data_IF_060742218987
#
_entry.id   IF_060742218987
#
_cell.length_a   1.000
_cell.length_b   1.000
_cell.length_c   1.000
_cell.angle_alpha   90.00
_cell.angle_beta   90.00
_cell.angle_gamma   90.00
#
_symmetry.space_group_name_H-M   'P 1'
#
loop_
_entity.id
_entity.type
_entity.pdbx_description
1 polymer ?
#
# COMPACT_ATOMS: atom_id res chain seq x y z
N UNK A 1 -16.01 2.02 21.17
CA UNK A 1 -15.70 0.79 21.11
C UNK A 1 -14.10 0.96 20.24
N UNK A 2 -13.53 1.98 20.98
CA UNK A 2 -11.72 2.33 20.53
C UNK A 2 -11.15 2.06 21.50
N UNK A 3 -11.37 1.94 22.34
CA UNK A 3 -10.12 2.54 23.34
C UNK A 3 -9.24 1.03 24.21
N UNK A 4 -9.15 -0.36 23.70
CA UNK A 4 -8.64 -1.26 23.44
C UNK A 4 -7.08 -1.74 22.77
N UNK A 5 -7.31 -0.92 21.69
CA UNK A 5 -6.15 -1.18 21.47
C UNK A 5 -4.61 -0.73 21.07
N UNK A 6 -4.49 0.00 22.40
CA UNK A 6 -3.34 0.71 22.69
C UNK A 6 -2.67 -0.13 24.28
N UNK A 7 -3.24 -1.21 24.58
CA UNK A 7 -2.52 -1.86 25.12
C UNK A 7 -1.86 -3.38 24.57
N UNK A 8 -1.34 -3.90 23.58
CA UNK A 8 -0.96 -4.79 23.35
C UNK A 8 0.59 -4.76 22.50
N UNK A 9 1.16 -3.91 23.02
CA UNK A 9 2.42 -3.48 22.56
C UNK A 9 3.70 -3.49 23.39
N UNK A 10 3.04 -3.78 24.36
CA UNK A 10 3.96 -3.98 25.85
C UNK A 10 4.84 -4.98 26.53
N UNK A 11 4.61 -6.15 25.81
CA UNK A 11 5.47 -6.98 27.02
C UNK A 11 5.72 -8.23 25.51
N UNK A 12 7.39 -8.11 25.64
CA UNK A 12 8.20 -9.17 25.25
C UNK A 12 9.27 -8.36 24.42
N UNK A 13 10.35 -8.35 25.09
CA UNK A 13 11.92 -8.08 25.32
C UNK A 13 12.46 -8.63 26.20
N UNK A 14 12.57 -9.72 26.90
CA UNK A 14 13.96 -10.32 27.60
C UNK A 14 14.53 -11.91 27.22
N UNK A 15 15.67 -12.14 26.57
CA UNK A 15 16.37 -12.83 26.45
C UNK A 15 16.99 -13.65 25.72
N UNK A 16 18.40 -13.48 25.74
CA UNK A 16 19.12 -14.89 25.15
C UNK A 16 20.43 -13.85 24.43
N UNK A 17 21.70 -13.72 25.39
CA UNK A 17 22.88 -13.91 24.22
C UNK A 17 23.62 -15.10 24.44
N UNK A 18 23.65 -15.55 23.43
CA UNK A 18 24.74 -16.46 23.55
C UNK A 18 25.43 -16.88 22.02
N UNK A 19 26.73 -16.63 21.78
CA UNK A 19 27.44 -16.98 20.60
C UNK A 19 27.35 -17.85 19.47
N UNK A 20 28.22 -17.79 18.52
CA UNK A 20 27.79 -18.73 17.65
C UNK A 20 28.25 -18.55 16.04
N UNK A 21 29.95 -18.18 15.86
CA UNK A 21 30.05 -17.77 14.03
C UNK A 21 29.26 -18.77 12.78
N UNK A 22 28.65 -18.67 12.62
CA UNK A 22 28.49 -19.09 10.92
C UNK A 22 28.18 -18.09 10.19
N UNK A 23 27.73 -18.12 8.78
CA UNK A 23 27.66 -16.55 8.27
C UNK A 23 26.50 -17.17 7.46
N UNK A 24 25.27 -17.71 8.36
CA UNK A 24 24.36 -17.59 7.14
C UNK A 24 23.59 -16.20 7.38
N UNK A 25 22.96 -15.69 5.86
CA UNK A 25 22.69 -13.78 6.27
C UNK A 25 21.39 -14.06 7.84
N UNK A 26 21.87 -13.63 8.79
CA UNK A 26 21.04 -13.56 10.14
C UNK A 26 20.05 -13.20 9.86
N UNK A 27 18.55 -13.93 10.19
CA UNK A 27 17.41 -13.67 10.16
C UNK A 27 17.66 -12.79 11.73
N UNK A 28 16.87 -11.49 11.73
CA UNK A 28 17.04 -10.83 12.98
C UNK A 28 16.19 -12.07 13.80
N UNK A 29 16.64 -12.03 14.89
CA UNK A 29 15.94 -12.72 16.19
C UNK A 29 14.69 -11.83 16.27
N UNK A 30 14.35 -10.65 15.68
CA UNK A 30 13.50 -10.03 15.94
C UNK A 30 12.03 -10.09 14.68
N UNK A 31 12.72 -10.70 13.59
CA UNK A 31 12.33 -11.16 12.60
C UNK A 31 10.36 -11.37 12.83
N UNK A 32 10.57 -12.34 13.40
CA UNK A 32 9.00 -12.60 13.49
C UNK A 32 7.66 -11.91 14.57
N UNK A 33 8.58 -11.12 15.59
CA UNK A 33 7.92 -9.93 15.96
C UNK A 33 7.49 -8.80 15.03
N UNK A 34 8.24 -8.36 14.27
CA UNK A 34 8.77 -7.22 13.13
C UNK A 34 7.29 -7.50 12.20
N UNK A 35 7.35 -9.17 12.14
CA UNK A 35 6.42 -9.39 11.14
C UNK A 35 4.55 -9.41 11.63
N UNK A 36 4.47 -9.77 13.29
CA UNK A 36 3.27 -9.56 13.54
C UNK A 36 2.98 -8.42 13.90
N UNK A 37 4.10 -6.90 14.55
CA UNK A 37 3.68 -5.81 14.33
C UNK A 37 3.55 -4.68 13.27
N UNK A 38 4.07 -5.33 11.84
CA UNK A 38 3.94 -4.72 10.52
C UNK A 38 2.64 -5.44 9.52
N UNK A 39 2.37 -6.96 10.04
CA UNK A 39 1.43 -7.53 9.26
C UNK A 39 0.32 -7.87 10.10
N UNK A 40 -1.06 -7.34 10.32
CA UNK A 40 -2.08 -7.74 10.74
C UNK A 40 -2.98 -8.40 9.93
N UNK A 41 -3.05 -9.22 9.04
CA UNK A 41 -3.97 -10.00 8.26
C UNK A 41 -5.06 -10.63 8.86
N UNK A 42 -6.24 -10.31 8.44
CA UNK A 42 -7.46 -10.92 8.76
C UNK A 42 -7.72 -12.10 7.50
N UNK A 43 -8.02 -13.42 7.92
CA UNK A 43 -7.88 -14.58 6.79
C UNK A 43 -9.04 -14.79 6.74
N UNK A 44 -9.38 -15.30 5.56
CA UNK A 44 -10.57 -16.17 5.52
C UNK A 44 -11.39 -17.47 6.12
N UNK A 45 -12.07 -17.35 6.89
CA UNK A 45 -13.42 -16.67 6.40
C UNK A 45 -13.58 -15.19 7.14
N UNK A 46 -13.04 -14.93 8.06
CA UNK A 46 -13.21 -13.70 8.42
C UNK A 46 -13.23 -12.46 7.49
N UNK A 47 -14.27 -11.33 8.06
CA UNK A 47 -14.35 -10.13 6.73
C UNK A 47 -16.45 -10.12 6.31
N UNK A 48 -16.39 -9.43 5.45
CA UNK A 48 -17.42 -9.62 5.01
C UNK A 48 -17.38 -9.69 3.38
N UNK A 49 -17.62 -10.76 3.25
CA UNK A 49 -16.82 -11.32 1.78
C UNK A 49 -18.90 -11.00 0.96
N UNK A 50 -19.86 -10.98 1.63
CA UNK A 50 -20.76 -10.84 0.31
C UNK A 50 -20.77 -9.57 -0.46
N UNK A 51 -20.24 -9.28 -1.22
CA UNK A 51 -20.93 -8.72 -2.55
C UNK A 51 -22.39 -8.71 -2.81
N UNK A 52 -22.92 -7.00 -2.84
CA UNK A 52 -23.87 -6.84 -3.11
C UNK A 52 -24.38 -7.24 -4.43
N UNK A 53 -25.68 -7.87 -5.30
CA UNK A 53 -25.27 -8.05 -6.78
C UNK A 53 -25.78 -7.84 -7.82
N UNK A 54 -25.79 -6.24 -7.19
CA UNK A 54 -25.74 -4.90 -8.26
C UNK A 54 -24.45 -4.21 -8.13
N UNK A 55 -23.35 -4.52 -7.57
CA UNK A 55 -22.15 -4.26 -7.61
C UNK A 55 -21.08 -5.29 -8.56
N UNK A 56 -21.03 -4.79 -9.39
CA UNK A 56 -20.15 -5.78 -10.53
C UNK A 56 -18.57 -6.27 -10.00
N UNK A 57 -18.07 -6.28 -9.21
CA UNK A 57 -17.19 -7.04 -8.40
C UNK A 57 -16.81 -8.27 -8.67
N UNK A 58 -15.21 -8.39 -9.74
CA UNK A 58 -15.24 -9.87 -9.78
C UNK A 58 -13.83 -10.58 -9.45
N UNK A 59 -13.89 -11.64 -8.70
CA UNK A 59 -13.03 -11.91 -7.88
C UNK A 59 -12.06 -12.54 -8.62
N UNK A 60 -10.98 -11.99 -8.40
CA UNK A 60 -9.43 -11.82 -9.44
C UNK A 60 -8.75 -12.99 -8.70
N UNK A 61 -8.03 -13.90 -9.52
CA UNK A 61 -7.09 -15.30 -8.75
C UNK A 61 -5.73 -15.83 -9.85
N UNK A 62 -4.83 -15.47 -9.03
CA UNK A 62 -3.30 -14.93 -9.81
C UNK A 62 -2.57 -15.46 -8.92
N UNK A 63 -1.39 -15.78 -9.43
CA UNK A 63 -0.13 -16.70 -8.60
C UNK A 63 0.89 -15.43 -9.17
N UNK A 64 1.40 -15.53 -7.46
CA UNK A 64 3.29 -14.50 -7.58
C UNK A 64 4.37 -15.19 -8.25
N UNK A 65 5.32 -14.99 -8.81
CA UNK A 65 6.56 -15.67 -9.01
C UNK A 65 7.08 -16.86 -9.11
N UNK A 66 6.83 -16.96 -6.98
CA UNK A 66 7.12 -17.68 -6.12
C UNK A 66 5.82 -19.18 -6.43
N UNK A 67 4.77 -19.27 -7.27
CA UNK A 67 3.90 -19.76 -6.69
C UNK A 67 2.36 -19.44 -5.49
N UNK A 68 2.56 -18.38 -4.86
CA UNK A 68 1.78 -18.32 -3.91
C UNK A 68 0.48 -17.77 -4.54
N UNK A 69 -0.29 -18.74 -4.00
CA UNK A 69 -1.54 -17.80 -4.79
C UNK A 69 -2.06 -17.21 -4.13
N UNK A 70 -2.85 -15.98 -4.71
CA UNK A 70 -3.32 -14.74 -4.32
C UNK A 70 -4.89 -14.46 -5.24
N UNK A 71 -5.52 -13.65 -4.19
CA UNK A 71 -7.19 -13.34 -4.16
C UNK A 71 -7.14 -11.96 -4.51
N UNK A 72 -7.75 -11.25 -5.06
CA UNK A 72 -8.11 -9.61 -5.13
C UNK A 72 -9.78 -9.36 -5.54
N UNK A 73 -9.81 -8.11 -5.65
CA UNK A 73 -11.33 -7.64 -6.40
C UNK A 73 -10.82 -7.18 -7.03
N UNK A 74 -11.88 -7.11 -8.40
CA UNK A 74 -11.57 -6.10 -9.72
C UNK A 74 -12.76 -5.68 -10.01
N UNK A 75 -12.85 -4.36 -10.06
CA UNK A 75 -13.97 -3.77 -9.95
C UNK A 75 -13.93 -2.43 -11.63
N UNK A 76 -14.26 -3.31 -12.64
CA UNK A 76 -14.64 -2.76 -14.17
C UNK A 76 -15.42 -1.15 -14.11
N UNK A 77 -14.99 -0.77 -14.97
CA UNK A 77 -16.08 0.70 -15.35
C UNK A 77 -16.06 0.73 -16.57
N UNK A 78 -17.27 0.91 -16.92
CA UNK A 78 -17.75 0.89 -19.11
C UNK A 78 -17.08 1.45 -19.81
N UNK A 79 -16.73 3.04 -19.52
CA UNK A 79 -15.97 3.88 -19.98
C UNK A 79 -14.79 4.28 -18.79
N UNK A 80 -13.85 3.79 -18.73
CA UNK A 80 -12.83 4.12 -17.60
C UNK A 80 -11.81 5.40 -18.46
N UNK A 81 -11.76 6.54 -17.25
CA UNK A 81 -10.80 7.64 -17.65
C UNK A 81 -9.55 6.90 -16.74
N UNK A 82 -9.43 5.68 -16.50
CA UNK A 82 -7.65 5.33 -16.07
C UNK A 82 -7.97 3.32 -15.46
N UNK A 83 -6.89 3.06 -15.14
CA UNK A 83 -6.96 1.41 -14.61
C UNK A 83 -5.84 1.70 -13.32
N UNK A 84 -6.47 1.24 -12.26
CA UNK A 84 -6.10 1.63 -11.08
C UNK A 84 -5.64 0.70 -10.30
N UNK A 85 -4.78 0.19 -9.97
CA UNK A 85 -4.20 -0.92 -8.91
C UNK A 85 -4.26 -0.17 -7.06
N UNK A 86 -5.12 -0.71 -6.14
CA UNK A 86 -4.65 0.16 -4.70
C UNK A 86 -4.73 -0.87 -4.08
N UNK A 87 -3.43 -1.14 -3.46
CA UNK A 87 -2.45 -1.45 -2.44
C UNK A 87 -3.02 -0.98 -1.22
N UNK A 88 -3.71 -1.89 -0.29
CA UNK A 88 -4.36 -1.49 1.23
C UNK A 88 -3.12 -1.23 2.17
N UNK A 89 -3.79 -0.92 3.15
CA UNK A 89 -3.02 -0.83 4.47
C UNK A 89 -2.97 -2.45 5.30
N UNK A 90 -1.97 -2.27 6.38
CA UNK A 90 -1.79 -3.20 7.16
C UNK A 90 -2.27 -4.01 7.62
N UNK A 91 -3.51 -3.49 7.88
CA UNK A 91 -4.54 -4.80 8.44
C UNK A 91 -5.94 -5.01 8.21
N UNK A 92 -6.33 -5.49 8.63
CA UNK A 92 -7.71 -6.34 7.54
C UNK A 92 -7.27 -7.46 6.13
N UNK A 93 -8.41 -7.39 5.64
CA UNK A 93 -8.30 -7.68 4.17
C UNK A 93 -9.07 -6.93 3.26
N UNK A 94 -9.55 -7.38 1.87
CA UNK A 94 -10.07 -6.61 1.24
C UNK A 94 -11.68 -5.99 1.40
N UNK A 95 -12.10 -7.09 1.90
CA UNK A 95 -13.57 -7.20 2.25
C UNK A 95 -13.97 -5.36 2.94
N UNK A 96 -13.10 -4.87 3.71
CA UNK A 96 -13.24 -3.59 4.44
C UNK A 96 -12.86 -2.11 3.07
N UNK A 97 -13.03 -2.35 1.97
CA UNK A 97 -11.79 -1.91 0.80
C UNK A 97 -13.24 -1.58 -0.24
N UNK A 98 -14.13 -2.29 0.11
CA UNK A 98 -15.17 -2.41 -0.75
C UNK A 98 -15.67 -0.87 -1.13
N UNK A 99 -16.07 -0.09 -0.25
CA UNK A 99 -16.77 1.21 -0.19
C UNK A 99 -15.93 2.70 -1.09
N UNK A 100 -14.38 2.07 -0.38
CA UNK A 100 -13.46 3.14 -1.46
C UNK A 100 -12.84 2.44 -2.73
N UNK A 101 -13.53 0.96 -3.45
CA UNK A 101 -12.91 1.01 -4.49
C UNK A 101 -14.32 1.35 -5.31
N UNK A 102 -15.69 0.91 -4.48
CA UNK A 102 -16.80 1.49 -5.06
C UNK A 102 -17.34 2.86 -5.60
N UNK A 103 -16.52 4.20 -4.48
CA UNK A 103 -16.19 5.33 -4.96
C UNK A 103 -15.18 5.54 -5.54
N UNK A 104 -14.19 5.39 -5.88
CA UNK A 104 -12.86 5.43 -6.75
C UNK A 104 -13.60 5.19 -8.45
N UNK A 105 -14.71 4.11 -8.57
CA UNK A 105 -15.13 3.33 -9.37
C UNK A 105 -16.32 4.56 -10.25
N UNK A 106 -16.74 4.06 -8.82
CA UNK A 106 -18.49 5.82 -9.50
C UNK A 106 -18.30 6.78 -9.39
N UNK A 107 -17.57 7.37 -8.62
CA UNK A 107 -17.28 9.02 -8.61
C UNK A 107 -15.98 9.68 -9.63
N UNK A 108 -15.01 8.40 -9.72
CA UNK A 108 -13.51 8.93 -10.60
C UNK A 108 -13.55 8.38 -11.89
N UNK A 109 -14.58 7.40 -12.02
CA UNK A 109 -14.49 6.70 -13.44
C UNK A 109 -13.15 5.40 -13.53
N UNK A 110 -12.81 5.01 -12.17
CA UNK A 110 -12.08 4.43 -12.45
C UNK A 110 -11.86 2.51 -13.02
N UNK A 111 -11.41 2.08 -13.75
CA UNK A 111 -11.27 0.22 -13.15
C UNK A 111 -10.50 0.18 -12.24
N UNK A 112 -11.06 -0.72 -11.36
CA UNK A 112 -10.14 -0.32 -9.87
C UNK A 112 -9.45 -1.95 -9.66
N UNK A 113 -8.42 -2.41 -9.17
CA UNK A 113 -8.08 -3.38 -8.32
C UNK A 113 -7.58 -3.50 -7.35
N UNK A 114 -8.14 -4.16 -5.77
CA UNK A 114 -7.55 -4.53 -4.96
C UNK A 114 -7.19 -5.90 -4.93
N UNK A 115 -6.22 -6.41 -3.94
CA UNK A 115 -5.40 -7.65 -3.38
C UNK A 115 -5.29 -7.69 -2.20
N UNK A 116 -5.56 -8.95 -1.80
CA UNK A 116 -5.05 -9.44 -0.67
C UNK A 116 -3.83 -9.76 -0.76
N UNK A 117 -2.62 -9.29 0.17
CA UNK A 117 -1.38 -9.86 0.09
C UNK A 117 -1.17 -11.13 0.41
N UNK A 118 -0.21 -11.82 0.36
CA UNK A 118 0.50 -13.05 0.81
C UNK A 118 -0.27 -13.43 2.55
N UNK A 119 -1.46 -14.61 2.44
CA UNK A 119 -1.57 -14.67 4.42
C UNK A 119 -2.86 -13.35 4.84
N UNK A 120 -3.34 -12.79 3.86
CA UNK A 120 -4.85 -12.18 4.41
C UNK A 120 -5.52 -12.78 3.38
N UNK A 121 -6.98 -12.46 3.58
CA UNK A 121 -8.10 -12.85 3.07
C UNK A 121 -8.47 -14.63 2.60
N UNK A 122 -8.60 -14.17 1.05
CA UNK A 122 -8.09 -15.45 0.47
C UNK A 122 -6.95 -15.80 -0.05
N UNK A 123 -5.86 -15.06 0.06
CA UNK A 123 -4.33 -15.49 -0.12
C UNK A 123 -3.74 -16.31 0.52
N UNK A 124 -2.98 -17.12 0.34
CA UNK A 124 -2.29 -18.18 0.86
C UNK A 124 -0.35 -17.35 1.08
N UNK A 125 0.20 -18.14 1.60
CA UNK A 125 1.13 -18.11 2.21
C UNK A 125 1.52 -17.09 3.95
N UNK A 126 2.27 -16.45 3.78
CA UNK A 126 3.00 -15.75 5.05
C UNK A 126 3.31 -14.24 4.71
N UNK A 127 2.86 -13.28 5.10
CA UNK A 127 3.63 -12.18 4.76
C UNK A 127 5.30 -11.67 4.96
N UNK A 128 5.75 -10.94 4.20
CA UNK A 128 6.96 -10.33 4.28
C UNK A 128 7.22 -9.34 3.36
N UNK A 129 8.44 -8.20 3.61
CA UNK A 129 8.53 -7.13 3.06
C UNK A 129 8.70 -7.85 1.40
N UNK A 130 9.66 -8.57 0.93
CA UNK A 130 10.17 -9.31 0.02
C UNK A 130 8.28 -9.63 -0.74
N UNK A 131 7.96 -10.45 0.09
CA UNK A 131 6.48 -10.71 -0.44
C UNK A 131 5.58 -10.18 -0.82
N UNK A 132 5.21 -9.52 -0.16
CA UNK A 132 3.79 -8.44 -0.46
C UNK A 132 4.43 -7.73 -1.53
N UNK A 133 5.92 -6.89 -1.99
CA UNK A 133 5.81 -6.51 -2.94
C UNK A 133 6.09 -7.19 -4.50
N UNK A 134 6.36 -8.39 -4.37
CA UNK A 134 6.37 -9.83 -5.28
C UNK A 134 4.48 -9.90 -6.10
N UNK A 135 3.83 -10.30 -4.15
CA UNK A 135 2.15 -9.76 -4.51
C UNK A 135 1.77 -9.20 -5.53
N UNK A 136 2.04 -7.41 -4.94
CA UNK A 136 1.52 -6.35 -5.97
C UNK A 136 2.51 -6.78 -7.20
N UNK A 137 3.38 -7.17 -7.77
CA UNK A 137 4.00 -7.18 -9.07
C UNK A 137 2.91 -8.52 -9.78
N UNK A 138 2.69 -8.86 -9.25
CA UNK A 138 1.62 -10.10 -9.56
C UNK A 138 0.35 -9.66 -10.11
N UNK A 139 -0.15 -8.78 -9.10
CA UNK A 139 -2.04 -8.09 -8.94
C UNK A 139 -1.85 -6.69 -10.15
N UNK A 140 -0.99 -6.57 -10.32
CA UNK A 140 -0.71 -5.12 -12.02
C UNK A 140 -0.16 -6.14 -12.69
N UNK A 141 0.53 -7.54 -13.54
CA UNK A 141 0.53 -8.01 -14.47
C UNK A 141 -1.20 -8.24 -14.62
N UNK A 142 -1.69 -8.94 -13.25
CA UNK A 142 -3.09 -9.36 -14.02
C UNK A 142 -3.90 -8.53 -14.32
N UNK A 143 -3.78 -7.31 -13.66
CA UNK A 143 -4.97 -6.03 -14.27
C UNK A 143 -4.36 -5.95 -15.24
N UNK A 144 -3.26 -5.26 -16.11
CA UNK A 144 -2.88 -5.20 -17.24
C UNK A 144 -3.39 -6.03 -18.35
N UNK A 145 -3.27 -7.53 -17.79
CA UNK A 145 -3.96 -8.38 -19.08
C UNK A 145 -5.36 -8.41 -19.02
N UNK A 146 -6.07 -8.28 -17.88
CA UNK A 146 -7.22 -8.45 -17.24
C UNK A 146 -7.91 -7.11 -18.75
N UNK A 147 -7.02 -5.81 -18.63
CA UNK A 147 -7.99 -4.69 -18.96
C UNK A 147 -7.03 -4.68 -20.47
N UNK A 148 -6.02 -5.23 -20.78
CA UNK A 148 -5.67 -4.79 -22.08
C UNK A 148 -4.63 -3.55 -22.60
N UNK A 149 -4.16 -3.32 -21.10
CA UNK A 149 -3.07 -1.57 -20.65
C UNK A 149 -1.93 -2.18 -21.00
N UNK A 150 -0.71 -1.20 -20.81
CA UNK A 150 0.07 -1.65 -20.33
C UNK A 150 0.70 -1.32 -18.90
N UNK A 151 1.20 -2.33 -18.01
CA UNK A 151 1.78 -1.76 -16.67
C UNK A 151 1.95 -0.77 -16.70
N UNK A 152 2.64 -0.04 -17.50
CA UNK A 152 3.00 1.36 -17.38
C UNK A 152 2.01 2.62 -17.33
N UNK A 153 0.83 1.90 -17.95
CA UNK A 153 -0.65 2.44 -18.15
C UNK A 153 -1.04 2.30 -16.53
N UNK A 154 -1.08 1.65 -16.15
CA UNK A 154 -1.95 1.21 -14.41
C UNK A 154 -1.26 2.78 -13.27
N UNK A 155 -2.32 3.27 -13.35
CA UNK A 155 -2.33 4.06 -11.78
C UNK A 155 -1.77 3.47 -10.91
N UNK A 156 -0.92 3.61 -10.09
CA UNK A 156 -0.70 2.83 -8.64
C UNK A 156 -0.98 4.15 -7.51
N UNK A 157 -2.39 3.56 -6.58
CA UNK A 157 -2.74 3.49 -5.33
C UNK A 157 -2.64 2.93 -4.49
N UNK A 158 -1.71 3.63 -3.26
CA UNK A 158 -1.40 3.38 -1.89
C UNK A 158 -1.96 3.93 -0.41
N UNK A 159 -2.35 3.26 0.03
CA UNK A 159 -2.58 3.93 1.64
C UNK A 159 -1.78 3.28 2.80
N UNK A 160 -1.21 4.00 3.46
CA UNK A 160 -0.32 3.44 4.53
C UNK A 160 0.69 2.61 4.52
N UNK A 161 0.79 1.06 4.64
CA UNK A 161 1.52 0.46 4.12
C UNK A 161 1.45 0.13 2.97
N UNK A 162 0.21 0.40 2.20
CA UNK A 162 0.00 0.17 1.02
C UNK A 162 0.83 0.86 -0.43
N UNK A 163 1.18 2.78 0.62
CA UNK A 163 1.61 3.09 -0.27
C UNK A 163 3.22 2.88 -0.22
N UNK A 164 4.04 2.10 0.52
CA UNK A 164 5.51 1.79 0.56
C UNK A 164 5.44 0.64 -0.72
N UNK A 165 4.36 0.14 -0.83
CA UNK A 165 4.17 -0.91 -1.73
C UNK A 165 4.02 -0.31 -3.45
N UNK A 166 3.46 0.38 -2.99
CA UNK A 166 2.85 1.73 -4.53
C UNK A 166 4.28 1.78 -4.67
N UNK A 167 4.98 2.84 -3.87
CA UNK A 167 6.09 3.55 -4.35
C UNK A 167 7.38 2.99 -4.70
N UNK A 168 7.34 1.46 -3.84
CA UNK A 168 8.31 0.13 -4.84
C UNK A 168 8.07 -0.03 -5.94
N UNK A 169 6.59 -0.22 -6.78
CA UNK A 169 6.46 -0.91 -7.91
C UNK A 169 6.96 0.30 -8.70
N UNK A 170 6.02 1.79 -8.69
CA UNK A 170 6.41 2.76 -9.41
C UNK A 170 7.70 3.15 -9.47
N UNK A 171 8.33 3.11 -8.42
CA UNK A 171 10.14 3.15 -8.40
C UNK A 171 10.85 2.69 -9.56
N UNK A 172 10.61 1.39 -9.56
CA UNK A 172 11.02 0.39 -10.50
C UNK A 172 10.74 -0.08 -11.75
N UNK A 173 9.27 -0.45 -11.66
CA UNK A 173 8.37 -0.57 -12.55
C UNK A 173 7.64 0.21 -13.42
N UNK A 174 7.77 1.89 -13.33
CA UNK A 174 7.00 3.05 -13.76
C UNK A 174 5.72 2.43 -12.96
N UNK A 175 4.91 3.94 -13.74
CA UNK A 175 3.46 3.79 -13.42
C UNK A 175 3.13 5.35 -13.96
N UNK A 176 1.62 4.94 -14.18
CA UNK A 176 1.01 6.31 -15.35
C UNK A 176 0.81 7.25 -13.95
N UNK A 177 0.47 7.35 -12.77
CA UNK A 177 0.20 7.97 -12.03
C UNK A 177 0.56 7.62 -10.38
N UNK A 178 1.11 7.89 -9.46
CA UNK A 178 1.00 7.51 -8.32
C UNK A 178 0.25 8.10 -6.56
N UNK A 179 -0.30 8.06 -6.65
CA UNK A 179 -1.84 8.75 -5.34
C UNK A 179 -1.08 7.87 -4.20
N UNK A 180 -1.15 8.63 -3.49
CA UNK A 180 -0.50 8.42 -1.72
C UNK A 180 -1.69 8.52 -0.77
N UNK A 181 -1.58 8.22 0.40
CA UNK A 181 -2.71 8.48 1.52
C UNK A 181 -1.94 7.70 2.83
N UNK A 182 -1.74 8.71 3.55
CA UNK A 182 -1.61 8.48 4.94
C UNK A 182 -0.36 7.72 5.13
N UNK A 183 0.77 8.14 4.05
CA UNK A 183 2.28 6.80 4.16
C UNK A 183 3.27 7.46 5.04
N UNK A 184 4.53 6.64 4.92
CA UNK A 184 5.65 7.20 5.80
C UNK A 184 6.40 7.12 4.56
N UNK A 185 7.64 7.93 5.20
CA UNK A 185 9.15 7.76 4.56
C UNK A 185 9.81 6.21 4.85
N UNK A 186 10.00 5.20 5.81
CA UNK A 186 10.54 4.10 6.16
C UNK A 186 10.00 3.64 6.73
N UNK A 187 9.80 2.13 7.25
CA UNK A 187 9.09 1.69 8.65
C UNK A 187 10.37 1.90 10.13
N UNK A 188 11.38 2.02 9.55
CA UNK A 188 12.29 2.30 10.63
C UNK A 188 11.71 3.76 11.52
N UNK A 189 11.62 4.46 10.45
CA UNK A 189 11.07 5.82 11.10
C UNK A 189 9.87 5.74 11.77
N UNK A 190 8.90 5.02 11.38
CA UNK A 190 7.49 4.92 12.11
C UNK A 190 7.71 4.12 13.47
N UNK A 191 8.96 3.25 13.36
CA UNK A 191 8.90 2.24 14.44
C UNK A 191 9.97 3.33 15.78
N UNK A 192 10.76 4.21 15.40
CA UNK A 192 11.44 5.39 16.06
C UNK A 192 10.53 6.15 16.48
N UNK A 193 8.82 6.76 15.98
CA UNK A 193 8.40 7.02 16.79
C UNK A 193 7.67 6.12 17.61
N UNK A 194 7.13 5.46 17.32
CA UNK A 194 6.35 4.44 18.72
C UNK A 194 7.46 3.67 19.73
N UNK A 195 8.77 3.62 18.82
CA UNK A 195 9.57 2.85 20.09
C UNK A 195 11.12 3.49 19.88
N UNK A 196 11.31 4.38 20.40
CA UNK A 196 12.38 4.94 19.97
C UNK A 196 13.83 4.46 20.49
N UNK A 197 13.31 3.84 22.15
CA UNK A 197 14.32 2.91 22.48
C UNK A 197 14.59 1.57 22.22
N UNK A 198 13.96 1.36 21.24
CA UNK A 198 14.36 -0.10 20.62
C UNK A 198 15.25 -0.01 19.27
N UNK A 199 16.02 1.31 19.21
CA UNK A 199 16.46 1.95 18.03
C UNK A 199 15.98 1.07 16.65
N UNK A 200 15.43 1.28 16.08
CA UNK A 200 14.64 0.85 14.76
C UNK A 200 16.04 0.32 13.56
N UNK A 201 16.22 1.79 13.26
CA UNK A 201 17.38 1.76 11.91
C UNK A 201 18.23 0.65 12.61
N UNK A 202 18.65 0.24 13.43
CA UNK A 202 19.70 -0.70 13.45
C UNK A 202 19.74 -1.58 13.55
N UNK A 203 18.09 -2.19 14.30
CA UNK A 203 17.71 -3.70 15.03
C UNK A 203 16.60 -4.15 13.73
N UNK A 204 16.15 -3.62 13.12
CA UNK A 204 14.76 -3.69 11.94
C UNK A 204 15.25 -4.12 10.89
N UNK A 205 14.79 -5.46 10.53
CA UNK A 205 15.43 -6.54 9.08
C UNK A 205 14.61 -5.50 8.11
N UNK A 206 13.05 -5.14 8.43
CA UNK A 206 12.21 -4.91 7.67
C UNK A 206 12.64 -3.13 7.19
N UNK A 207 12.15 -2.55 5.92
CA UNK A 207 13.00 -1.02 5.85
C UNK A 207 11.53 -0.30 5.43
N UNK A 208 11.39 -0.98 3.82
CA UNK A 208 10.11 -0.36 3.22
C UNK A 208 10.70 1.00 3.25
N UNK A 209 11.34 1.37 2.65
CA UNK A 209 12.82 2.91 2.04
C UNK A 209 11.77 3.68 1.30
N UNK A 210 10.60 4.29 1.46
CA UNK A 210 9.93 4.64 0.86
C UNK A 210 10.49 5.72 0.06
N UNK A 211 10.91 6.93 0.64
CA UNK A 211 11.62 7.89 0.60
C UNK A 211 13.03 8.17 0.08
N UNK A 212 13.84 6.76 0.10
CA UNK A 212 15.25 6.95 -1.16
C UNK A 212 14.52 5.81 -2.27
N UNK A 213 13.37 5.31 -2.50
CA UNK A 213 13.06 4.64 -3.44
C UNK A 213 12.03 5.54 -4.11
N UNK A 214 11.43 6.71 -4.00
CA UNK A 214 10.31 7.25 -4.22
C UNK A 214 11.36 8.40 -5.61
N UNK A 215 12.44 8.34 -5.28
CA UNK A 215 14.01 9.23 -6.15
C UNK A 215 14.09 9.04 -7.72
N UNK A 216 13.44 7.76 -7.60
CA UNK A 216 13.84 6.86 -9.13
C UNK A 216 12.23 7.29 -9.72
N UNK A 217 11.66 7.83 -9.18
CA UNK A 217 10.08 7.61 -9.60
C UNK A 217 9.63 9.01 -10.15
N UNK A 218 9.96 9.39 -11.67
CA UNK A 218 9.83 10.58 -12.57
C UNK A 218 8.30 11.05 -12.64
N UNK A 219 7.38 10.36 -12.52
CA UNK A 219 6.10 10.50 -12.80
C UNK A 219 5.18 11.49 -12.11
N UNK A 220 4.07 11.69 -12.39
CA UNK A 220 3.25 12.46 -11.48
C UNK A 220 2.66 11.77 -9.59
N UNK A 221 2.77 12.36 -9.01
CA UNK A 221 2.32 12.21 -7.52
C UNK A 221 1.08 12.62 -6.84
N UNK A 222 0.17 12.21 -6.27
CA UNK A 222 -0.84 12.73 -5.40
C UNK A 222 -0.89 12.45 -4.19
N UNK A 223 -0.30 13.34 -2.83
CA UNK A 223 -0.30 12.55 -1.98
C UNK A 223 -0.99 13.23 -0.87
N UNK A 224 -1.69 12.81 -0.08
CA UNK A 224 -2.56 13.15 0.96
C UNK A 224 -2.20 12.76 2.23
N UNK A 225 -2.36 13.79 3.60
CA UNK A 225 -2.31 12.92 4.89
C UNK A 225 -2.76 14.07 5.68
N UNK A 226 -3.28 13.43 6.71
CA UNK A 226 -3.95 13.91 7.95
C UNK A 226 -2.92 14.25 9.12
N UNK A 227 -3.38 15.68 9.30
CA UNK A 227 -2.17 16.56 10.09
C UNK A 227 -2.43 16.76 11.55
N UNK A 228 -3.87 15.21 11.88
CA UNK A 228 -3.77 14.87 13.26
C UNK A 228 -3.46 13.29 13.39
N UNK A 229 -3.04 12.86 12.58
CA UNK A 229 -2.58 11.16 11.95
C UNK A 229 -1.37 10.84 13.17
N UNK A 230 -1.71 10.11 14.17
CA UNK A 230 -1.11 10.20 15.61
C UNK A 230 -0.40 8.47 15.36
N UNK A 231 -0.64 7.80 14.25
CA UNK A 231 -0.23 6.49 13.98
C UNK A 231 1.08 6.71 12.78
N UNK A 232 0.98 7.38 11.76
CA UNK A 232 1.74 7.83 11.40
C UNK A 232 1.64 9.49 10.67
N UNK A 233 2.61 10.03 11.90
CA UNK A 233 2.93 12.03 11.67
C UNK A 233 3.07 12.31 10.10
N UNK A 234 2.10 13.70 9.86
CA UNK A 234 2.25 14.00 8.94
C UNK A 234 3.56 14.18 7.99
N UNK A 235 4.47 14.59 9.39
CA UNK A 235 6.40 15.19 9.16
C UNK A 235 6.56 13.79 8.10
N UNK A 236 6.13 12.42 7.96
CA UNK A 236 7.04 11.40 7.54
C UNK A 236 6.30 11.34 6.14
N UNK A 237 4.98 12.03 5.83
CA UNK A 237 4.49 11.94 4.66
C UNK A 237 5.52 13.10 3.62
N UNK A 238 5.54 14.29 4.55
CA UNK A 238 6.49 15.30 3.83
C UNK A 238 7.45 14.81 3.43
N UNK A 239 8.23 14.28 4.63
CA UNK A 239 9.58 13.62 3.95
C UNK A 239 9.66 12.95 3.28
N UNK A 240 8.85 12.34 2.51
CA UNK A 240 8.84 11.19 1.76
C UNK A 240 8.33 12.39 0.43
N UNK A 241 7.13 12.63 0.12
CA UNK A 241 7.03 13.66 -0.40
C UNK A 241 7.95 14.70 -1.13
N UNK A 242 8.60 15.23 -0.13
CA UNK A 242 9.82 16.16 -0.66
C UNK A 242 10.85 15.45 -1.16
N UNK A 243 11.29 13.72 -0.94
CA UNK A 243 12.19 13.44 -1.72
C UNK A 243 11.82 13.06 -3.46
N UNK A 244 10.33 13.16 -3.65
CA UNK A 244 9.86 12.77 -5.02
C UNK A 244 10.44 13.65 -5.94
N UNK A 245 10.79 13.76 -7.29
CA UNK A 245 11.67 14.64 -7.92
C UNK A 245 10.54 15.16 -8.93
N UNK A 246 9.71 13.91 -8.88
CA UNK A 246 8.13 14.60 -10.31
C UNK A 246 6.97 15.25 -10.40
N UNK A 247 6.13 15.80 -11.07
CA UNK A 247 5.42 17.17 -10.56
C UNK A 247 4.72 16.76 -9.62
N UNK A 248 4.33 17.40 -8.63
CA UNK A 248 3.55 16.47 -7.34
C UNK A 248 2.87 17.54 -6.60
N UNK A 249 1.86 17.10 -6.10
CA UNK A 249 0.86 17.63 -5.36
C UNK A 249 0.65 17.42 -4.13
N UNK A 250 0.28 17.88 -2.67
CA UNK A 250 0.02 17.38 -1.29
C UNK A 250 -1.00 17.95 -0.61
N UNK A 251 -2.02 17.45 -0.29
CA UNK A 251 -3.31 17.51 0.18
C UNK A 251 -2.82 17.17 1.87
N UNK A 252 -3.16 18.58 2.46
CA UNK A 252 -3.43 18.19 4.22
C UNK A 252 -5.03 17.45 4.42
N UNK A 253 -5.55 17.25 5.09
CA UNK A 253 -6.55 16.80 5.34
C UNK A 253 -6.98 17.35 7.05
N UNK A 254 -7.42 18.60 7.41
CA UNK A 254 -7.71 19.03 8.39
C UNK A 254 -7.93 18.49 9.44
N UNK A 255 -7.13 17.93 10.23
CA UNK A 255 -7.71 17.35 11.65
C UNK A 255 -8.06 15.77 11.44
N UNK A 256 -7.44 15.72 10.16
CA UNK A 256 -8.01 13.85 9.71
C UNK A 256 -6.80 13.18 10.75
N UNK A 257 -7.67 12.26 10.86
CA UNK A 257 -6.98 10.82 11.46
C UNK A 257 -6.22 9.68 10.68
N UNK A 258 -5.43 8.79 11.58
CA UNK A 258 -5.12 8.04 10.10
C UNK A 258 -6.33 7.05 9.44
N UNK A 259 -7.02 7.02 9.77
CA UNK A 259 -8.00 5.94 9.08
C UNK A 259 -9.08 6.81 8.50
N UNK A 260 -9.32 7.92 8.84
CA UNK A 260 -10.28 9.17 8.47
C UNK A 260 -10.50 9.41 6.98
N UNK A 261 -12.00 9.84 6.36
CA UNK A 261 -12.06 9.41 5.73
C UNK A 261 -11.48 11.06 4.35
N UNK A 262 -11.54 10.67 3.37
CA UNK A 262 -10.70 11.34 2.52
C UNK A 262 -11.52 13.22 2.67
N UNK A 263 -10.95 14.20 2.69
CA UNK A 263 -11.67 15.35 2.32
C UNK A 263 -12.06 15.82 1.04
N UNK A 264 -13.38 16.69 0.49
CA UNK A 264 -14.11 17.03 -0.49
C UNK A 264 -12.35 17.92 -1.73
N UNK A 265 -11.51 18.40 -1.45
CA UNK A 265 -10.45 18.78 -1.35
C UNK A 265 -9.69 18.27 -1.91
N UNK A 266 -9.04 16.62 -1.15
CA UNK A 266 -8.76 15.54 -2.10
C UNK A 266 -9.46 14.84 -3.20
N UNK A 267 -10.80 14.80 -3.14
CA UNK A 267 -11.30 14.48 -4.30
C UNK A 267 -11.12 15.18 -5.50
N UNK A 268 -11.59 16.23 -5.45
CA UNK A 268 -11.37 17.51 -6.20
C UNK A 268 -9.71 17.84 -7.07
N UNK A 269 -8.87 17.73 -6.09
CA UNK A 269 -7.44 16.98 -6.77
C UNK A 269 -6.81 16.20 -7.30
N UNK A 270 -7.71 14.95 -7.05
CA UNK A 270 -7.75 13.21 -7.49
C UNK A 270 -8.01 13.46 -8.98
N UNK A 271 -9.56 14.24 -9.50
CA UNK A 271 -9.68 14.66 -10.20
C UNK A 271 -9.02 15.23 -11.48
N UNK A 272 -8.52 16.29 -10.62
CA UNK A 272 -7.28 17.26 -11.46
C UNK A 272 -6.22 16.19 -12.16
N UNK A 273 -5.83 15.74 -10.91
CA UNK A 273 -4.39 14.48 -10.69
C UNK A 273 -5.19 13.56 -12.58
N UNK A 274 -6.24 12.91 -12.01
CA UNK A 274 -6.28 12.01 -13.03
C UNK A 274 -6.32 12.28 -14.69
N UNK A 275 -7.25 13.76 -14.94
CA UNK A 275 -7.22 14.61 -15.72
C UNK A 275 -5.81 15.30 -16.20
N UNK A 276 -4.67 15.37 -15.53
CA UNK A 276 -3.19 15.54 -16.38
C UNK A 276 -2.21 14.51 -15.97
N UNK A 277 -3.00 13.67 -16.41
CA UNK A 277 -2.09 12.09 -16.77
C UNK A 277 -2.06 12.01 -18.41
N UNK A 278 -0.68 11.72 -18.31
CA UNK A 278 -0.88 11.27 -20.51
C UNK A 278 -1.96 10.36 -20.98
N UNK A 279 -2.66 10.44 -22.01
CA UNK A 279 -3.36 9.28 -22.30
C UNK A 279 -2.76 7.56 -22.10
N UNK A 280 -3.37 6.49 -22.17
CA UNK A 280 -3.25 5.66 -22.19
C UNK A 280 -2.49 5.05 -23.63
N UNK A 281 -1.69 4.14 -23.23
CA UNK A 281 -0.57 3.89 -24.88
C UNK A 281 0.66 4.94 -25.32
N UNK A 282 0.64 5.80 -24.77
CA UNK A 282 1.73 7.17 -25.07
C UNK A 282 3.11 6.56 -24.47
N UNK A 283 3.16 5.62 -24.13
CA UNK A 283 4.59 5.46 -23.27
C UNK A 283 5.38 4.69 -24.53
N UNK A 284 5.28 4.42 -25.73
CA UNK A 284 5.65 3.20 -26.72
C UNK A 284 6.46 4.02 -27.87
N UNK A 285 6.80 5.15 -27.39
CA UNK A 285 7.81 5.67 -28.46
C UNK A 285 9.24 6.35 -27.62
N UNK A 286 9.71 5.96 -26.61
CA UNK A 286 10.85 6.33 -26.11
C UNK A 286 11.83 5.50 -25.74
#
# INVERSE_FOLDING_TARGET
MFREQKRCIVLIVCCGLSGGCASVPALSPLAPVERSVVFQPVAYPDGDWQVPSHVPIEDAWFEADDGTQLHGWFLPHPEPRGVALFCHGNAGNITSRGTTLWLLNQRHGLSIMTFDYRGYGRSEGTPSEKGILQDARAARSWLAERTGVTEHDIILMGRSLGGAVAVDLASRDGARGLVLASTFSSLPDVASHHMPWALPHWNMSMRLNSARKIRDYQGPLLQSHGDADEVIPIKMGRKLFDAAPGPKQFVVIANGGHNDPQSDEYYTALDRFLDSLSPIGTHHQQ
#
